data_IF_302019401852
#
_entry.id   IF_302019401852
#
_cell.length_a   1.000
_cell.length_b   1.000
_cell.length_c   1.000
_cell.angle_alpha   90.00
_cell.angle_beta   90.00
_cell.angle_gamma   90.00
#
_symmetry.space_group_name_H-M   'P 1'
#
loop_
_entity.id
_entity.type
_entity.pdbx_description
1 polymer ?
#
# COMPACT_ATOMS: atom_id res chain seq x y z
N UNK A 1 -14.81 4.96 -10.75
CA UNK A 1 -13.86 4.43 -10.68
C UNK A 1 -14.09 3.05 -8.92
N UNK A 2 -13.44 1.91 -9.49
CA UNK A 2 -14.13 0.92 -9.03
C UNK A 2 -13.14 1.00 -7.59
N UNK A 3 -14.06 -0.38 -6.65
CA UNK A 3 -12.92 -0.77 -5.62
C UNK A 3 -11.76 -1.20 -6.21
N UNK A 4 -11.63 -2.01 -6.85
CA UNK A 4 -10.35 -2.47 -7.09
C UNK A 4 -9.34 -1.85 -7.82
N UNK A 5 -9.83 -0.68 -8.46
CA UNK A 5 -8.47 0.56 -9.46
C UNK A 5 -8.38 1.07 -8.23
N UNK A 6 -9.62 1.82 -7.09
CA UNK A 6 -9.11 2.79 -6.27
C UNK A 6 -7.45 1.60 -4.99
N UNK A 7 -7.92 0.81 -5.07
CA UNK A 7 -6.96 -0.42 -4.18
C UNK A 7 -6.12 -0.54 -4.85
N UNK A 8 -5.65 -0.42 -6.67
CA UNK A 8 -4.44 -0.19 -6.78
C UNK A 8 -3.83 0.73 -7.07
N UNK A 9 -4.86 1.98 -6.90
CA UNK A 9 -3.96 3.31 -6.84
C UNK A 9 -3.41 3.29 -5.62
N UNK A 10 -3.45 2.89 -3.83
CA UNK A 10 -2.93 2.93 -3.06
C UNK A 10 -1.91 2.31 -3.29
N UNK A 11 -1.77 1.11 -3.70
CA UNK A 11 -0.60 -0.16 -3.69
C UNK A 11 0.30 0.80 -4.58
N UNK A 12 0.11 1.15 -5.52
CA UNK A 12 1.19 2.06 -6.41
C UNK A 12 1.73 2.84 -5.56
N UNK A 13 1.25 3.61 -4.78
CA UNK A 13 1.71 4.59 -3.96
C UNK A 13 2.74 3.83 -2.95
N UNK A 14 2.14 2.98 -2.08
CA UNK A 14 2.98 2.05 -1.79
C UNK A 14 4.18 0.77 -2.12
N UNK A 15 3.82 0.61 -3.46
CA UNK A 15 5.19 0.17 -3.56
C UNK A 15 6.40 0.79 -4.35
N UNK A 16 5.90 2.41 -4.66
CA UNK A 16 7.18 3.33 -5.13
C UNK A 16 7.57 3.91 -3.23
N UNK A 17 7.44 3.46 -2.37
CA UNK A 17 8.53 4.03 -1.49
C UNK A 17 8.00 5.03 -0.59
N UNK A 18 6.26 5.70 -1.23
CA UNK A 18 6.04 6.60 -0.43
C UNK A 18 5.82 6.98 1.78
N UNK A 19 5.86 5.34 1.85
CA UNK A 19 5.27 5.35 3.54
C UNK A 19 6.44 4.45 3.86
N UNK A 20 7.61 4.06 2.32
CA UNK A 20 8.82 3.43 3.29
C UNK A 20 8.59 1.90 3.72
N UNK A 21 7.52 1.29 3.32
CA UNK A 21 6.64 0.19 3.81
C UNK A 21 7.40 -1.22 3.38
N UNK A 22 7.72 -0.99 2.07
CA UNK A 22 8.53 -1.85 1.33
C UNK A 22 9.82 -1.93 1.17
N UNK A 23 10.44 -1.43 2.54
CA UNK A 23 11.99 -1.28 2.22
C UNK A 23 12.46 -2.72 2.33
N UNK A 24 12.01 -3.46 3.21
CA UNK A 24 12.28 -4.96 3.54
C UNK A 24 11.90 -5.80 2.53
N UNK A 25 10.99 -5.47 1.37
CA UNK A 25 11.00 -6.49 0.55
C UNK A 25 11.46 -7.22 -0.60
N UNK A 26 12.39 -8.41 -1.10
CA UNK A 26 13.32 -8.60 -1.63
C UNK A 26 13.22 -8.65 -3.29
N UNK A 27 12.08 -8.44 -3.56
CA UNK A 27 11.52 -8.60 -5.33
C UNK A 27 10.94 -8.06 -5.22
N UNK A 28 10.36 -7.42 -6.56
CA UNK A 28 9.35 -6.73 -7.33
C UNK A 28 7.95 -7.33 -6.85
N UNK A 29 7.99 -8.62 -7.21
CA UNK A 29 6.62 -9.26 -6.90
C UNK A 29 6.39 -9.42 -5.18
N UNK A 30 6.84 -9.15 -4.41
CA UNK A 30 7.19 -9.30 -2.97
C UNK A 30 6.53 -7.89 -2.78
N UNK A 31 6.93 -6.62 -3.43
CA UNK A 31 6.68 -5.49 -2.94
C UNK A 31 4.79 -4.79 -3.39
N UNK A 32 4.75 -5.63 -4.41
CA UNK A 32 3.37 -5.75 -4.89
C UNK A 32 2.54 -5.96 -4.24
N UNK A 33 2.64 -7.20 -4.34
CA UNK A 33 1.65 -8.30 -2.88
C UNK A 33 1.79 -7.51 -1.67
N UNK A 34 2.67 -7.37 -1.41
CA UNK A 34 2.46 -6.65 -0.20
C UNK A 34 1.64 -5.59 -0.34
N UNK A 35 1.79 -4.52 -1.06
CA UNK A 35 1.48 -3.19 -1.64
C UNK A 35 -0.02 -3.72 -1.61
N UNK A 36 -0.84 -4.42 -2.38
CA UNK A 36 -2.17 -4.54 -2.47
C UNK A 36 -2.23 -5.38 -1.13
N UNK A 37 -1.91 -6.12 -0.41
CA UNK A 37 -2.50 -6.75 0.95
C UNK A 37 -2.82 -5.46 1.73
N UNK A 38 -1.92 -3.94 2.11
CA UNK A 38 -1.91 -2.93 2.78
C UNK A 38 -2.98 -1.80 2.43
N UNK A 39 -3.40 -2.03 0.87
CA UNK A 39 -3.67 -0.92 0.20
C UNK A 39 -5.36 -1.73 0.40
N UNK A 40 -5.76 -2.68 0.20
CA UNK A 40 -6.84 -3.60 0.91
C UNK A 40 -7.43 -2.86 2.36
N UNK A 41 -6.59 -3.27 3.09
CA UNK A 41 -6.68 -2.57 4.62
C UNK A 41 -6.79 -1.34 5.23
N UNK A 42 -6.08 -0.25 4.23
CA UNK A 42 -6.44 1.57 4.01
C UNK A 42 -7.93 1.37 3.36
N UNK A 43 -8.06 0.79 2.18
CA UNK A 43 -9.25 1.01 1.89
C UNK A 43 -10.39 0.24 2.72
N UNK A 44 -10.41 -0.72 3.14
CA UNK A 44 -11.71 -0.92 3.81
C UNK A 44 -11.57 -0.08 5.85
N UNK A 45 -10.68 0.51 5.95
CA UNK A 45 -10.75 1.34 6.84
C UNK A 45 -9.64 0.15 8.23
N UNK A 46 -9.29 -0.78 7.85
CA UNK A 46 -8.50 -1.14 8.68
C UNK A 46 -7.48 -0.94 9.30
N UNK A 47 -6.17 0.40 8.13
CA UNK A 47 -4.93 0.12 8.74
C UNK A 47 -5.42 1.78 8.32
N UNK A 48 -5.13 2.92 9.21
CA UNK A 48 -5.12 4.43 8.67
C UNK A 48 -3.75 4.72 9.02
N UNK A 49 -3.67 5.25 8.00
CA UNK A 49 -2.02 5.92 7.59
C UNK A 49 -1.88 7.36 8.62
N UNK A 50 -1.36 7.36 8.90
CA UNK A 50 -1.17 8.75 10.36
C UNK A 50 0.41 9.24 10.42
N UNK A 51 0.50 10.46 8.68
CA UNK A 51 1.75 10.63 8.37
C UNK A 51 2.43 11.76 8.75
N UNK A 52 1.12 12.34 9.93
CA UNK A 52 1.41 13.89 10.83
C UNK A 52 2.19 13.03 11.99
N UNK A 53 2.36 12.14 12.68
CA UNK A 53 2.94 11.88 13.96
C UNK A 53 3.97 10.90 13.47
N UNK A 54 4.69 11.35 12.35
CA UNK A 54 6.02 10.83 11.88
C UNK A 54 7.52 11.68 12.73
#
# INVERSE_FOLDING_TARGET
MTEQQAIEAIAHDIQDGVYGWTQKCGTEWQKWTYSLMQARKIYNGELIIDLENE
#
